data_IF_285944917283
#
_entry.id   IF_285944917283
#
_cell.length_a   1.000
_cell.length_b   1.000
_cell.length_c   1.000
_cell.angle_alpha   90.00
_cell.angle_beta   90.00
_cell.angle_gamma   90.00
#
_symmetry.space_group_name_H-M   'P 1'
#
loop_
_entity.id
_entity.type
_entity.pdbx_description
1 polymer ?
#
# COMPACT_ATOMS: atom_id res chain seq x y z
N UNK A 1 12.29 -4.30 28.31
CA UNK A 1 11.71 -3.47 27.35
C UNK A 1 11.44 -4.33 26.14
N UNK A 2 10.03 -4.15 25.81
CA UNK A 2 9.94 -5.47 24.27
C UNK A 2 10.30 -4.93 23.23
N UNK A 3 11.16 -5.44 22.18
CA UNK A 3 11.68 -4.89 20.99
C UNK A 3 10.63 -4.82 20.29
N UNK A 4 10.95 -2.95 19.52
CA UNK A 4 9.89 -2.78 18.71
C UNK A 4 9.61 -3.97 17.26
N UNK A 5 8.30 -3.72 17.22
CA UNK A 5 7.86 -4.71 16.08
C UNK A 5 8.15 -3.79 14.95
N UNK A 6 9.10 -4.20 13.71
CA UNK A 6 9.13 -3.84 12.33
C UNK A 6 9.19 -4.57 11.57
N UNK A 7 8.32 -5.48 10.96
CA UNK A 7 8.01 -6.45 10.70
C UNK A 7 6.25 -6.82 10.25
N UNK A 8 6.17 -7.29 9.39
CA UNK A 8 4.89 -7.64 9.13
C UNK A 8 4.55 -8.97 8.40
N UNK A 9 4.17 -10.19 8.98
CA UNK A 9 3.69 -11.29 7.81
C UNK A 9 2.32 -11.23 7.18
N UNK A 10 1.67 -12.06 5.76
CA UNK A 10 1.31 -11.42 5.06
C UNK A 10 -0.31 -11.76 5.89
N UNK A 11 -0.11 -12.50 6.88
CA UNK A 11 -1.60 -12.71 7.31
C UNK A 11 -1.93 -11.52 8.60
N UNK A 12 -0.58 -11.47 9.11
CA UNK A 12 -0.58 -9.63 9.90
C UNK A 12 -0.95 -8.69 9.31
N UNK A 13 -0.85 -8.25 7.93
CA UNK A 13 -0.85 -7.51 7.12
C UNK A 13 -2.60 -7.30 6.68
N UNK A 14 -3.04 -9.33 6.26
CA UNK A 14 -4.28 -9.23 6.16
C UNK A 14 -5.48 -8.66 7.67
N UNK A 15 -4.95 -8.89 8.66
CA UNK A 15 -5.32 -8.48 9.63
C UNK A 15 -5.50 -6.85 9.95
N UNK A 16 -5.02 -6.22 9.31
CA UNK A 16 -4.63 -4.53 9.20
C UNK A 16 -4.99 -4.17 8.23
N UNK A 17 -5.30 -4.75 7.24
CA UNK A 17 -6.02 -3.88 5.61
C UNK A 17 -7.33 -4.62 5.67
N UNK A 18 -7.74 -3.86 5.33
CA UNK A 18 -9.34 -4.51 4.76
C UNK A 18 -9.75 -5.52 2.98
N UNK A 19 -8.63 -4.85 2.80
CA UNK A 19 -8.03 -5.53 0.93
C UNK A 19 -7.86 -6.96 1.23
N UNK A 20 -8.53 -7.45 0.20
CA UNK A 20 -8.26 -8.49 0.26
C UNK A 20 -8.37 -9.32 -1.42
N UNK A 21 -8.18 -10.35 -2.13
CA UNK A 21 -7.87 -11.22 -3.13
C UNK A 21 -9.23 -10.51 -4.25
N UNK A 22 -8.63 -10.12 -5.77
CA UNK A 22 -7.16 -10.13 -6.00
C UNK A 22 -6.79 -8.21 -5.29
N UNK A 23 -6.90 -7.81 -5.06
CA UNK A 23 -6.68 -6.53 -4.52
C UNK A 23 -5.75 -6.15 -2.99
N UNK A 24 -5.47 -7.69 -2.81
CA UNK A 24 -4.39 -7.54 -1.61
C UNK A 24 -2.91 -7.53 -2.08
N UNK A 25 -2.27 -6.43 -1.90
CA UNK A 25 -1.36 -5.95 -3.06
C UNK A 25 0.17 -5.69 -2.21
N UNK A 26 -0.13 -6.22 -0.85
CA UNK A 26 1.39 -6.23 0.01
C UNK A 26 1.43 -7.39 0.66
N UNK A 27 2.71 -8.31 0.36
CA UNK A 27 3.13 -9.72 0.94
C UNK A 27 3.27 -9.80 2.16
N UNK A 28 4.21 -8.89 2.31
CA UNK A 28 5.31 -8.71 3.50
C UNK A 28 5.12 -6.98 3.89
N UNK A 29 6.15 -6.66 4.93
CA UNK A 29 6.16 -5.35 5.68
C UNK A 29 7.71 -5.79 6.27
N UNK A 30 8.81 -5.49 5.86
CA UNK A 30 10.10 -5.53 5.96
C UNK A 30 10.44 -4.87 6.91
N UNK A 31 9.99 -3.27 6.74
CA UNK A 31 10.40 -2.03 7.81
C UNK A 31 9.75 -1.42 8.41
N UNK A 32 9.30 -0.86 9.55
CA UNK A 32 8.53 -0.70 9.80
C UNK A 32 8.84 0.45 11.29
N UNK A 33 8.33 1.99 11.03
CA UNK A 33 8.46 2.75 12.18
C UNK A 33 7.40 3.24 12.74
N UNK A 34 6.70 3.08 13.54
CA UNK A 34 5.42 4.21 13.98
C UNK A 34 5.29 5.63 13.66
N UNK A 35 4.19 5.72 12.95
CA UNK A 35 3.98 7.15 12.81
C UNK A 35 5.01 7.46 11.31
N UNK A 36 5.74 6.99 11.24
CA UNK A 36 6.78 7.77 10.23
C UNK A 36 6.55 6.91 8.76
N UNK A 37 6.94 5.65 8.63
CA UNK A 37 7.24 4.76 7.65
C UNK A 37 7.14 3.51 7.68
N UNK A 38 6.83 2.53 6.67
CA UNK A 38 6.85 1.34 6.39
C UNK A 38 7.94 1.04 5.25
N UNK A 39 8.21 -0.11 5.18
CA UNK A 39 8.73 -0.72 3.55
C UNK A 39 8.10 -1.88 3.61
N UNK A 40 7.50 -2.20 2.29
CA UNK A 40 6.65 -3.33 1.83
C UNK A 40 7.47 -3.99 0.58
N UNK A 41 6.87 -5.24 0.87
CA UNK A 41 7.27 -5.73 -0.69
C UNK A 41 5.78 -6.41 -1.28
N UNK A 42 5.55 -6.35 -2.53
CA UNK A 42 5.18 -7.02 -3.24
C UNK A 42 5.64 -8.04 -4.17
N UNK A 43 5.34 -9.66 -4.56
CA UNK A 43 6.36 -10.08 -5.80
C UNK A 43 4.49 -9.82 -6.84
N UNK A 44 5.12 -9.89 -7.77
CA UNK A 44 4.83 -9.65 -8.96
C UNK A 44 4.23 -10.90 -10.08
N UNK A 45 3.05 -11.67 -9.28
CA UNK A 45 3.88 -12.95 -10.54
C UNK A 45 2.81 -12.85 -11.85
N UNK A 46 2.67 -13.96 -12.54
CA UNK A 46 2.05 -14.08 -13.67
C UNK A 46 0.80 -14.60 -13.04
N UNK A 47 0.48 -15.21 -12.32
CA UNK A 47 -0.93 -15.66 -11.86
C UNK A 47 -2.29 -14.46 -11.34
N UNK A 48 -1.64 -13.65 -11.65
CA UNK A 48 -2.53 -12.72 -11.12
C UNK A 48 -3.54 -11.96 -12.23
N UNK A 49 -5.02 -11.62 -12.06
CA UNK A 49 -6.09 -11.30 -13.02
C UNK A 49 -5.60 -10.83 -13.79
N UNK A 50 -4.95 -9.65 -13.38
CA UNK A 50 -5.30 -8.39 -14.27
C UNK A 50 -3.97 -8.85 -15.39
N UNK A 51 -3.11 -9.26 -15.45
CA UNK A 51 -2.47 -9.49 -16.65
C UNK A 51 -3.06 -10.16 -17.80
N UNK A 52 -4.16 -10.92 -17.51
CA UNK A 52 -5.34 -11.04 -18.62
C UNK A 52 -5.62 -10.26 -19.56
N UNK A 53 -5.96 -9.47 -19.12
CA UNK A 53 -5.96 -8.16 -20.22
C UNK A 53 -4.95 -7.22 -20.11
N UNK A 54 -3.89 -6.99 -19.06
CA UNK A 54 -3.14 -5.67 -19.20
C UNK A 54 -1.67 -6.10 -19.37
N UNK A 55 -1.49 -6.94 -20.64
CA UNK A 55 -1.67 -6.58 -22.10
C UNK A 55 -1.96 -7.99 -22.84
N UNK A 56 -3.12 -8.73 -23.49
CA UNK A 56 -2.32 -10.18 -23.87
C UNK A 56 -1.19 -10.04 -24.94
N UNK A 57 -0.64 -11.17 -24.24
CA UNK A 57 0.68 -11.69 -24.78
C UNK A 57 1.63 -10.80 -24.61
N UNK A 58 1.54 -9.61 -23.41
CA UNK A 58 2.48 -8.72 -23.22
C UNK A 58 2.14 -8.25 -21.15
N UNK A 59 2.54 -9.28 -20.40
CA UNK A 59 2.51 -8.71 -18.87
C UNK A 59 2.94 -7.47 -18.67
N UNK A 60 2.26 -6.62 -18.09
CA UNK A 60 2.89 -5.05 -17.73
C UNK A 60 1.99 -4.85 -16.42
N UNK A 61 2.12 -5.03 -15.26
CA UNK A 61 1.25 -4.63 -13.87
C UNK A 61 0.88 -2.98 -14.47
N UNK A 62 -0.78 -2.81 -14.69
CA UNK A 62 -0.85 -1.36 -14.64
C UNK A 62 0.05 -0.58 -13.51
N UNK A 63 0.59 0.46 -14.03
CA UNK A 63 1.15 1.68 -12.99
C UNK A 63 -0.03 2.21 -12.42
N UNK A 64 -1.45 2.37 -11.76
CA UNK A 64 -1.97 2.69 -10.85
C UNK A 64 -2.39 1.50 -9.95
N UNK A 65 -2.21 -0.05 -10.32
CA UNK A 65 -1.59 -0.68 -9.18
C UNK A 65 -0.67 -0.65 -8.50
N UNK A 66 0.68 -0.30 -8.83
CA UNK A 66 1.67 0.11 -7.95
C UNK A 66 1.03 1.00 -7.72
N UNK A 67 0.36 2.47 -7.72
CA UNK A 67 0.25 3.46 -6.90
C UNK A 67 -0.52 3.10 -5.86
N UNK A 68 -1.53 2.06 -5.83
CA UNK A 68 -2.30 1.09 -4.80
C UNK A 68 -1.61 0.41 -4.23
N UNK A 69 -0.89 -0.44 -5.01
CA UNK A 69 0.34 -1.28 -3.56
C UNK A 69 1.07 -0.45 -2.40
N UNK A 70 1.38 0.89 -2.85
CA UNK A 70 2.11 1.71 -2.44
C UNK A 70 1.17 2.65 -1.21
N UNK A 71 -0.31 2.91 -1.74
CA UNK A 71 -1.23 3.49 -0.52
C UNK A 71 -1.73 2.28 0.53
N UNK A 72 -1.36 0.95 0.23
CA UNK A 72 -1.55 -0.31 0.92
C UNK A 72 -0.50 -0.39 1.80
N UNK A 73 0.61 0.23 1.54
CA UNK A 73 1.89 0.24 2.38
C UNK A 73 1.58 1.31 3.47
N UNK A 74 1.26 2.26 3.01
CA UNK A 74 0.73 3.33 3.96
C UNK A 74 -0.61 3.12 4.46
N UNK A 75 -1.43 2.36 4.16
CA UNK A 75 -2.19 1.94 5.30
C UNK A 75 -1.26 1.58 6.24
N UNK A 76 -0.95 0.44 6.23
CA UNK A 76 -0.31 0.04 7.46
C UNK A 76 0.52 1.14 8.41
N UNK A 77 1.14 2.14 7.90
CA UNK A 77 1.28 3.10 8.95
C UNK A 77 0.29 3.74 9.68
N UNK A 78 -0.95 4.66 8.91
CA UNK A 78 -1.84 5.18 9.29
C UNK A 78 -2.92 3.88 10.04
N UNK A 79 -2.97 2.77 10.08
CA UNK A 79 -4.15 2.55 10.33
C UNK A 79 -3.78 2.04 11.84
N UNK A 80 -2.21 2.29 12.04
CA UNK A 80 -1.59 1.57 13.12
C UNK A 80 -1.33 3.27 14.23
N UNK A 81 -1.49 4.40 14.08
CA UNK A 81 -1.58 5.30 14.86
C UNK A 81 -2.76 5.53 15.90
N UNK A 82 -2.87 5.75 17.01
CA UNK A 82 -3.78 5.79 18.06
C UNK A 82 -4.88 6.94 17.67
N UNK A 83 -5.99 6.81 17.58
CA UNK A 83 -7.41 7.60 17.15
C UNK A 83 -7.47 7.42 15.82
N UNK A 84 -6.55 6.83 14.89
CA UNK A 84 -7.09 6.88 13.83
C UNK A 84 -7.85 5.30 13.41
N UNK A 85 -9.41 5.75 12.94
CA UNK A 85 -10.19 4.80 12.70
C UNK A 85 -11.34 4.82 11.73
N UNK A 86 -11.27 4.09 11.02
CA UNK A 86 -12.26 3.92 9.94
C UNK A 86 -11.38 3.00 8.60
N UNK A 87 -12.04 3.58 7.25
CA UNK A 87 -11.50 3.16 6.32
C UNK A 87 -10.58 4.02 5.49
N UNK A 88 -9.21 3.76 5.20
CA UNK A 88 -8.48 4.93 4.48
C UNK A 88 -8.72 5.02 2.67
N UNK A 89 -9.52 5.87 2.46
CA UNK A 89 -9.99 6.18 0.84
C UNK A 89 -8.76 6.81 0.21
N UNK A 90 -8.51 6.89 -1.06
CA UNK A 90 -7.80 8.31 -1.98
C UNK A 90 -8.90 9.25 -1.44
N UNK A 91 -7.76 10.21 -1.19
CA UNK A 91 -8.28 11.86 -1.71
C UNK A 91 -7.75 12.44 -2.66
N UNK A 92 -6.38 12.25 -2.97
CA UNK A 92 -5.71 12.91 -4.10
C UNK A 92 -4.15 12.12 -4.24
N UNK A 93 -4.19 12.00 -5.67
CA UNK A 93 -2.37 11.43 -5.91
C UNK A 93 -1.95 12.72 -6.54
N UNK A 94 -0.85 12.74 -6.27
CA UNK A 94 0.59 14.62 -7.13
C UNK A 94 1.58 13.75 -7.18
N UNK A 95 2.22 14.20 -8.55
CA UNK A 95 3.48 14.26 -8.64
C UNK A 95 4.12 12.48 -8.84
N UNK A 96 3.27 11.45 -9.40
CA UNK A 96 3.22 10.50 -9.65
C UNK A 96 3.68 10.66 -10.88
N UNK A 97 4.61 9.82 -11.36
CA UNK A 97 5.78 9.39 -12.24
C UNK A 97 6.12 7.64 -12.00
N UNK A 98 5.92 7.07 -13.47
CA UNK A 98 6.19 5.90 -14.07
C UNK A 98 7.62 5.57 -15.01
N UNK A 99 8.45 5.28 -14.40
CA UNK A 99 10.05 5.43 -14.50
C UNK A 99 10.46 4.00 -15.66
N UNK A 100 9.46 3.03 -15.33
CA UNK A 100 10.07 1.69 -15.48
C UNK A 100 8.80 0.88 -15.84
N UNK A 101 8.42 0.09 -16.67
CA UNK A 101 7.50 -0.90 -16.52
C UNK A 101 7.96 -2.06 -15.41
N UNK A 102 6.82 -2.80 -15.02
CA UNK A 102 6.88 -3.66 -13.77
C UNK A 102 6.25 -5.19 -14.29
N UNK A 103 7.23 -6.39 -14.99
CA UNK A 103 6.28 -7.43 -15.21
C UNK A 103 6.39 -8.39 -13.80
N UNK A 104 5.84 -9.59 -14.38
CA UNK A 104 5.29 -10.69 -14.04
C UNK A 104 7.37 -11.42 -13.83
N UNK A 105 7.34 -11.44 -12.23
CA UNK A 105 8.95 -11.99 -11.82
C UNK A 105 9.33 -11.15 -11.57
N UNK A 106 9.59 -9.89 -11.03
CA UNK A 106 10.04 -8.60 -10.48
C UNK A 106 9.08 -8.38 -9.01
N UNK A 107 9.81 -8.15 -8.21
CA UNK A 107 9.53 -7.82 -6.83
C UNK A 107 9.64 -6.13 -6.82
N UNK A 108 8.30 -5.84 -6.33
CA UNK A 108 8.24 -4.27 -5.75
C UNK A 108 8.92 -3.98 -4.35
N UNK A 109 9.98 -3.19 -4.09
CA UNK A 109 9.86 -3.12 -2.90
C UNK A 109 9.75 -1.21 -2.57
N UNK A 110 8.48 -1.26 -1.99
CA UNK A 110 8.11 0.03 -1.82
C UNK A 110 7.88 0.96 -0.13
N UNK A 111 8.84 2.39 -0.46
CA UNK A 111 9.16 3.22 1.01
C UNK A 111 8.23 3.97 0.80
N UNK A 112 7.32 4.00 2.04
CA UNK A 112 5.91 5.13 1.91
C UNK A 112 6.51 5.63 3.23
N UNK A 113 6.50 7.19 3.51
CA UNK A 113 6.67 8.02 4.26
C UNK A 113 5.65 8.50 4.56
N UNK A 114 5.36 8.90 5.64
CA UNK A 114 4.20 9.79 5.97
C UNK A 114 5.01 11.08 6.51
N UNK A 115 3.99 12.45 5.98
CA UNK A 115 4.51 13.73 5.41
C UNK A 115 3.74 14.39 6.24
N UNK A 116 2.51 14.11 6.79
CA UNK A 116 1.45 15.04 7.43
C UNK A 116 -0.23 13.98 7.55
N UNK A 117 -0.22 14.13 8.91
CA UNK A 117 -1.56 13.77 9.22
C UNK A 117 -2.10 14.68 9.87
N UNK A 118 -3.77 14.96 9.60
CA UNK A 118 -4.28 16.76 10.09
C UNK A 118 -5.63 16.13 10.67
N UNK A 119 -6.08 16.14 11.96
CA UNK A 119 -6.90 15.48 12.88
C UNK A 119 -7.50 14.45 13.03
N UNK A 120 -6.33 13.92 12.57
CA UNK A 120 -6.63 11.97 12.42
C UNK A 120 -7.19 11.69 11.01
N UNK A 121 -7.24 12.00 9.89
CA UNK A 121 -8.36 12.00 8.74
C UNK A 121 -7.57 12.42 7.88
N UNK A 122 -6.89 13.41 7.61
CA UNK A 122 -6.23 13.59 6.43
C UNK A 122 -4.79 13.25 6.45
N UNK A 123 -4.45 12.12 5.82
CA UNK A 123 -2.63 12.25 5.67
C UNK A 123 -2.36 12.38 4.13
N UNK A 124 -1.30 12.85 4.29
CA UNK A 124 -0.25 12.93 2.94
C UNK A 124 1.17 12.24 3.19
N UNK A 125 1.07 11.41 2.03
CA UNK A 125 2.44 10.10 2.09
C UNK A 125 3.26 10.58 1.28
N UNK A 126 4.71 10.47 0.83
CA UNK A 126 5.22 10.00 -0.12
C UNK A 126 5.43 8.49 -0.44
N UNK A 127 5.17 7.81 -1.70
CA UNK A 127 5.70 6.76 -2.10
C UNK A 127 6.91 6.49 -3.25
N UNK A 128 7.93 5.70 -3.01
CA UNK A 128 8.89 5.01 -3.97
C UNK A 128 8.88 3.35 -4.08
N UNK A 129 8.27 3.39 -5.17
CA UNK A 129 8.62 1.96 -5.22
C UNK A 129 9.73 1.17 -6.66
N UNK A 130 10.52 0.82 -6.02
CA UNK A 130 11.55 -0.01 -6.58
C UNK A 130 11.65 -1.33 -6.96
N UNK A 131 12.23 -1.99 -7.96
CA UNK A 131 12.82 -3.25 -8.74
C UNK A 131 14.02 -3.36 -8.87
N UNK A 132 14.68 -4.35 -7.68
CA UNK A 132 16.19 -4.18 -8.28
C UNK A 132 17.56 -3.24 -7.83
N UNK A 133 16.58 -2.72 -6.95
CA UNK A 133 17.13 -1.19 -6.69
C UNK A 133 17.01 0.02 -7.54
N UNK A 134 16.50 -0.40 -8.18
CA UNK A 134 15.64 0.95 -9.70
C UNK A 134 14.45 1.33 -9.25
N UNK A 135 14.26 2.94 -9.02
CA UNK A 135 13.00 3.60 -9.19
C UNK A 135 12.31 3.10 -10.33
N UNK A 136 11.17 2.43 -10.19
CA UNK A 136 9.87 2.24 -11.08
C UNK A 136 8.97 3.06 -11.59
N UNK A 137 8.25 3.38 -9.99
CA UNK A 137 7.33 4.51 -9.52
C UNK A 137 7.71 5.28 -8.17
N UNK A 138 6.91 6.42 -8.61
CA UNK A 138 6.92 7.15 -7.38
C UNK A 138 5.54 8.11 -7.39
N UNK A 139 5.34 8.92 -6.08
CA UNK A 139 4.63 10.08 -6.18
C UNK A 139 4.18 10.30 -4.59
N UNK A 140 3.44 11.33 -4.52
CA UNK A 140 2.39 11.39 -3.14
C UNK A 140 1.30 11.44 -3.08
N UNK A 141 0.47 10.75 -1.91
CA UNK A 141 -0.65 10.16 -1.95
C UNK A 141 -1.43 10.66 -0.49
N UNK A 142 -2.48 11.25 -0.94
CA UNK A 142 -3.64 11.47 0.07
C UNK A 142 -4.38 10.66 0.61
N UNK A 143 -4.69 10.97 1.53
CA UNK A 143 -5.61 9.92 2.31
C UNK A 143 -6.73 10.57 2.96
N UNK A 144 -7.98 9.98 3.20
CA UNK A 144 -9.13 10.32 3.96
C UNK A 144 -9.77 8.94 4.44
N UNK A 145 -9.27 9.12 6.00
CA UNK A 145 -9.98 8.44 6.85
C UNK A 145 -11.15 8.24 7.15
N UNK A 146 -12.72 7.64 6.14
CA UNK A 146 -13.84 7.33 6.69
C UNK A 146 -14.51 6.82 7.67
N UNK A 147 -15.40 7.14 8.19
CA UNK A 147 -16.35 6.09 9.33
C UNK A 147 -16.38 5.26 8.41
N UNK A 148 -17.00 4.30 8.43
CA UNK A 148 -18.04 2.69 8.16
C UNK A 148 -19.20 2.66 9.02
N UNK A 149 -20.02 2.93 8.36
CA UNK A 149 -21.31 3.00 9.47
C UNK A 149 -21.51 1.30 9.74
N UNK A 150 -21.55 1.50 11.08
CA UNK A 150 -22.03 0.06 11.80
C UNK A 150 -23.50 -0.40 11.10
N UNK A 151 -23.18 -1.43 10.94
CA UNK A 151 -24.93 -2.43 10.45
C UNK A 151 -25.20 -2.84 11.31
N UNK A 152 -26.44 -1.79 12.27
CA UNK A 152 -26.91 -2.81 13.58
C UNK A 152 -26.76 -4.34 12.97
N UNK A 153 -26.22 -5.15 13.88
CA UNK A 153 -26.51 -6.49 13.71
C UNK A 153 -28.26 -6.83 14.25
N UNK A 154 -28.59 -7.19 13.60
CA UNK A 154 -29.89 -7.61 13.69
C UNK A 154 -30.26 -8.38 14.16
N UNK A 155 -31.48 -8.12 15.44
CA UNK A 155 -31.59 -9.41 16.45
C UNK A 155 -32.19 -10.18 16.31
#
# INVERSE_FOLDING_TARGET
MAVPKTSYSAEEIHALLPHRYPFALVDRIIDYVPAKHAIGIKNVTFNEPHFQGHFPGHPIMPGVLIVEAMAQVGGIVLMQIPGVQGLCVFAGIDKVRFRRPVVPGDQLVMTVELLALKRKRFGKMRGRAEVDGQLVCEGELMFSVVETATTPEGK
#
